data_IF_198134207115
#
_entry.id   IF_198134207115
#
_cell.length_a   1.000
_cell.length_b   1.000
_cell.length_c   1.000
_cell.angle_alpha   90.00
_cell.angle_beta   90.00
_cell.angle_gamma   90.00
#
_symmetry.space_group_name_H-M   'P 1'
#
loop_
_entity.id
_entity.type
_entity.pdbx_description
1 polymer ?
#
# COMPACT_ATOMS: atom_id res chain seq x y z
N UNK A 1 11.94 18.99 18.81
CA UNK A 1 10.95 18.86 18.23
C UNK A 1 11.18 18.56 17.13
N UNK A 2 10.85 17.36 16.50
CA UNK A 2 11.55 16.69 15.38
C UNK A 2 10.61 17.23 14.30
N UNK A 3 11.13 17.49 12.32
CA UNK A 3 10.29 16.99 11.55
C UNK A 3 8.97 16.82 11.27
N UNK A 4 8.93 15.48 11.92
CA UNK A 4 7.82 14.38 12.03
C UNK A 4 6.67 14.81 12.48
N UNK A 5 6.96 15.33 13.56
CA UNK A 5 5.61 16.08 14.45
C UNK A 5 5.02 17.58 13.61
N UNK A 6 5.23 17.48 12.63
CA UNK A 6 5.07 18.98 11.88
C UNK A 6 4.40 18.09 10.55
N UNK A 7 4.56 17.34 10.47
CA UNK A 7 3.56 16.58 9.31
C UNK A 7 2.24 17.08 9.20
N UNK A 8 1.81 16.86 8.01
CA UNK A 8 0.83 17.45 7.50
C UNK A 8 -0.60 15.88 7.67
N UNK A 9 -1.32 15.77 8.57
CA UNK A 9 -1.79 15.01 8.63
C UNK A 9 -3.15 15.12 7.37
N UNK A 10 -4.08 13.82 7.08
CA UNK A 10 -4.94 13.79 6.51
C UNK A 10 -6.34 14.31 7.19
N UNK A 11 -7.03 15.04 7.48
CA UNK A 11 -8.35 15.14 8.46
C UNK A 11 -9.75 14.73 7.57
N UNK A 12 -10.34 13.13 7.85
CA UNK A 12 -11.78 12.59 7.18
C UNK A 12 -12.14 14.04 7.87
N UNK A 13 -13.44 14.20 6.50
CA UNK A 13 -14.25 15.09 7.30
C UNK A 13 -15.90 14.39 7.48
N UNK A 14 -16.59 14.85 8.05
CA UNK A 14 -17.89 14.43 8.52
C UNK A 14 -18.89 13.74 7.48
N UNK A 15 -18.87 14.62 6.23
CA UNK A 15 -18.85 14.06 4.87
C UNK A 15 -18.44 12.39 4.70
N UNK A 16 -17.63 12.67 4.27
CA UNK A 16 -16.15 11.40 4.12
C UNK A 16 -16.75 10.34 5.08
N UNK A 17 -16.52 10.53 6.33
CA UNK A 17 -17.20 9.57 7.23
C UNK A 17 -18.21 8.33 6.88
N UNK A 18 -19.32 9.91 7.10
CA UNK A 18 -21.28 9.34 6.93
C UNK A 18 -21.22 8.23 5.19
N UNK A 19 -20.26 8.81 4.45
CA UNK A 19 -20.44 8.09 2.99
C UNK A 19 -19.53 6.64 3.19
N UNK A 20 -18.89 6.76 4.02
CA UNK A 20 -17.79 5.40 4.30
C UNK A 20 -19.59 4.72 5.14
N UNK A 21 -19.85 4.82 6.11
CA UNK A 21 -20.99 4.55 6.92
C UNK A 21 -21.97 3.89 6.06
N UNK A 22 -22.44 4.64 5.21
CA UNK A 22 -23.55 4.60 4.44
C UNK A 22 -23.24 3.04 2.94
N UNK A 23 -22.23 3.51 2.39
CA UNK A 23 -21.84 3.20 1.29
C UNK A 23 -20.81 1.99 1.27
N UNK A 24 -20.20 1.55 2.56
CA UNK A 24 -18.95 0.70 2.61
C UNK A 24 -17.71 0.80 2.58
N UNK A 25 -17.70 2.09 1.60
CA UNK A 25 -15.81 2.24 1.38
C UNK A 25 -16.32 3.71 1.47
N UNK A 26 -14.84 4.20 0.89
CA UNK A 26 -14.42 5.80 0.79
C UNK A 26 -13.62 5.84 -0.33
N UNK A 27 -13.69 6.27 -1.35
CA UNK A 27 -12.37 6.95 -2.04
C UNK A 27 -11.95 8.26 -2.04
N UNK A 28 -10.34 8.07 -1.46
CA UNK A 28 -9.87 9.34 -1.32
C UNK A 28 -8.75 9.94 -2.35
N UNK A 29 -9.01 10.68 -3.31
CA UNK A 29 -8.20 11.27 -4.78
C UNK A 29 -7.39 12.10 -4.06
N UNK A 30 -5.99 11.87 -4.60
CA UNK A 30 -5.08 13.02 -4.26
C UNK A 30 -4.15 12.99 -2.80
N UNK A 31 -4.81 11.33 -2.52
CA UNK A 31 -4.23 11.50 -0.88
C UNK A 31 -2.55 11.40 -0.59
N UNK A 32 -2.16 10.33 -1.43
CA UNK A 32 -0.64 10.39 -1.51
C UNK A 32 -0.11 11.70 -2.56
N UNK A 33 1.03 12.18 -2.00
CA UNK A 33 2.31 13.07 -2.76
C UNK A 33 2.53 12.45 -4.31
N UNK A 34 2.47 13.10 -5.19
CA UNK A 34 3.20 12.27 -6.78
C UNK A 34 4.55 11.76 -5.91
N UNK A 35 5.31 12.19 -5.45
CA UNK A 35 7.09 11.67 -5.36
C UNK A 35 6.83 10.46 -4.68
N UNK A 36 5.53 9.81 -3.82
CA UNK A 36 5.25 8.82 -3.04
C UNK A 36 4.70 7.55 -4.05
N UNK A 37 3.70 8.35 -4.65
CA UNK A 37 3.44 7.41 -6.06
C UNK A 37 4.22 7.08 -6.94
N UNK A 38 4.91 7.70 -7.02
CA UNK A 38 6.16 7.35 -7.91
C UNK A 38 6.97 6.58 -7.25
N UNK A 39 7.32 6.55 -6.07
CA UNK A 39 8.28 5.64 -5.56
C UNK A 39 8.01 4.19 -5.67
N UNK A 40 6.71 4.24 -5.37
CA UNK A 40 5.34 2.78 -5.29
C UNK A 40 5.93 2.54 -6.65
N UNK A 41 5.36 2.64 -7.51
CA UNK A 41 5.28 2.25 -8.94
C UNK A 41 7.01 1.97 -9.48
N UNK A 42 7.78 2.54 -9.53
CA UNK A 42 9.25 2.05 -9.20
C UNK A 42 9.58 1.24 -8.34
N UNK A 43 9.34 1.02 -7.83
CA UNK A 43 9.48 -0.07 -6.86
C UNK A 43 9.06 -1.13 -7.23
N UNK A 44 7.58 -0.93 -7.73
CA UNK A 44 6.72 -2.40 -8.32
C UNK A 44 7.12 -2.57 -9.26
N UNK A 45 7.38 -1.79 -10.50
CA UNK A 45 8.47 -2.20 -11.74
C UNK A 45 9.75 -2.76 -11.49
N UNK A 46 10.90 -2.49 -10.57
CA UNK A 46 12.10 -2.71 -10.01
C UNK A 46 11.32 -4.76 -9.14
N UNK A 47 10.59 -4.67 -8.50
CA UNK A 47 9.78 -6.09 -8.04
C UNK A 47 9.73 -6.43 -9.14
N UNK A 48 8.87 -6.48 -10.27
CA UNK A 48 8.56 -7.26 -11.30
C UNK A 48 9.96 -7.68 -11.92
N UNK A 49 11.23 -6.98 -12.31
CA UNK A 49 12.10 -8.03 -12.94
C UNK A 49 12.64 -8.89 -11.45
N UNK A 50 12.99 -8.49 -10.14
CA UNK A 50 13.43 -9.08 -9.44
C UNK A 50 12.61 -10.45 -8.93
N UNK A 51 11.52 -10.47 -8.99
CA UNK A 51 10.34 -12.10 -9.33
C UNK A 51 10.67 -12.94 -10.09
N UNK A 52 10.78 -11.94 -11.58
CA UNK A 52 11.50 -12.96 -13.12
C UNK A 52 12.51 -13.83 -12.48
N UNK A 53 13.41 -13.03 -12.48
CA UNK A 53 15.07 -12.93 -12.24
C UNK A 53 14.98 -14.55 -11.14
N UNK A 54 14.21 -14.58 -9.98
CA UNK A 54 14.31 -15.35 -9.08
C UNK A 54 13.29 -16.32 -9.71
N UNK A 55 12.37 -16.18 -10.22
CA UNK A 55 11.81 -17.47 -11.20
C UNK A 55 12.77 -18.31 -11.83
N UNK A 56 14.03 -17.70 -12.53
CA UNK A 56 14.61 -18.10 -13.88
C UNK A 56 15.32 -18.91 -12.99
N UNK A 57 15.74 -18.80 -11.91
CA UNK A 57 16.96 -19.47 -10.86
C UNK A 57 16.04 -20.30 -10.01
N UNK A 58 15.20 -20.80 -10.62
CA UNK A 58 14.23 -21.69 -10.17
C UNK A 58 13.86 -22.06 -8.33
N UNK A 59 13.67 -20.77 -7.83
CA UNK A 59 13.47 -20.29 -6.86
C UNK A 59 11.48 -20.50 -6.05
N UNK A 60 11.51 -21.81 -5.45
CA UNK A 60 10.05 -22.69 -5.35
C UNK A 60 9.77 -21.41 -4.53
N UNK A 61 9.94 -20.12 -4.28
CA UNK A 61 9.03 -19.31 -3.83
C UNK A 61 7.57 -18.82 -4.01
N UNK A 62 7.57 -19.14 -5.61
CA UNK A 62 6.69 -18.38 -6.73
C UNK A 62 6.25 -19.62 -7.02
N UNK A 63 4.75 -20.09 -6.88
CA UNK A 63 4.06 -21.11 -8.51
C UNK A 63 3.91 -20.13 -9.67
N UNK A 64 3.84 -21.23 -10.76
CA UNK A 64 3.14 -20.10 -12.32
C UNK A 64 2.05 -19.25 -12.17
N UNK A 65 0.99 -19.91 -11.24
CA UNK A 65 -0.03 -19.30 -10.71
C UNK A 65 0.12 -17.92 -10.42
N UNK A 66 0.96 -17.96 -9.23
CA UNK A 66 1.52 -16.39 -8.60
C UNK A 66 2.57 -15.67 -9.17
N UNK A 67 2.77 -15.78 -10.47
CA UNK A 67 3.34 -15.13 -11.38
C UNK A 67 3.22 -13.46 -11.35
N UNK A 68 1.54 -13.35 -11.27
CA UNK A 68 0.31 -11.85 -11.42
C UNK A 68 0.44 -11.67 -9.98
N UNK A 69 0.90 -12.10 -8.67
CA UNK A 69 0.86 -12.05 -7.16
C UNK A 69 1.83 -12.22 -6.58
N UNK A 70 1.78 -11.16 -5.48
CA UNK A 70 2.63 -11.55 -4.44
C UNK A 70 2.69 -11.11 -3.17
N UNK A 71 2.84 -12.06 -2.24
CA UNK A 71 1.74 -11.90 -0.86
C UNK A 71 2.70 -11.48 0.44
N UNK A 72 2.57 -10.84 1.03
CA UNK A 72 3.24 -10.37 2.35
C UNK A 72 4.64 -9.73 2.17
N UNK A 73 4.79 -9.34 0.90
CA UNK A 73 6.27 -8.45 0.80
C UNK A 73 6.86 -7.60 1.57
N UNK A 74 6.03 -6.83 2.49
CA UNK A 74 6.11 -5.77 3.76
C UNK A 74 6.89 -6.55 4.89
N UNK A 75 6.81 -7.97 5.16
CA UNK A 75 7.85 -8.63 5.69
C UNK A 75 9.44 -8.67 5.40
N UNK A 76 9.69 -8.53 3.32
CA UNK A 76 11.04 -8.81 3.60
C UNK A 76 11.59 -7.79 2.84
N UNK A 77 10.44 -6.83 2.87
CA UNK A 77 11.18 -5.35 1.93
C UNK A 77 10.11 -4.43 2.31
N UNK A 78 11.08 -2.93 2.78
CA UNK A 78 11.22 -2.28 3.31
C UNK A 78 10.24 -0.60 2.56
N UNK A 79 10.59 -0.74 1.54
CA UNK A 79 8.91 -0.01 0.84
C UNK A 79 7.82 -0.71 0.90
N UNK A 80 7.52 -1.63 0.78
CA UNK A 80 6.14 -2.59 0.87
C UNK A 80 5.83 -2.03 2.32
N UNK A 81 6.70 -2.20 3.43
CA UNK A 81 6.38 -1.68 4.67
C UNK A 81 5.76 -0.30 4.69
N UNK A 82 6.89 0.39 4.46
CA UNK A 82 6.28 2.14 4.03
C UNK A 82 5.26 2.18 3.64
N UNK A 83 4.71 1.43 2.40
CA UNK A 83 3.45 1.82 1.67
C UNK A 83 2.42 1.18 2.34
N UNK A 84 2.49 0.01 2.95
CA UNK A 84 1.66 -0.64 3.60
C UNK A 84 0.86 0.19 5.01
N UNK A 85 1.99 1.01 5.76
CA UNK A 85 2.01 1.98 6.61
C UNK A 85 1.79 3.66 6.20
N UNK A 86 1.89 3.83 5.37
CA UNK A 86 1.72 5.20 4.86
C UNK A 86 1.19 5.80 5.86
N UNK A 87 1.81 7.13 6.49
CA UNK A 87 1.36 7.96 7.44
C UNK A 87 -0.34 8.52 7.18
N UNK A 88 -0.24 8.65 5.53
CA UNK A 88 -1.53 9.53 5.48
C UNK A 88 -2.89 8.53 5.25
N UNK A 89 -1.99 6.77 4.58
CA UNK A 89 -3.42 6.05 4.91
C UNK A 89 -4.03 5.66 6.18
N UNK A 90 -2.59 5.58 7.56
CA UNK A 90 -3.47 5.70 8.63
C UNK A 90 -4.11 6.62 9.19
N UNK A 91 -3.57 7.55 8.96
CA UNK A 91 -4.55 8.95 9.07
C UNK A 91 -6.29 8.49 8.65
N UNK A 92 -6.25 8.49 7.76
CA UNK A 92 -7.65 8.08 7.25
C UNK A 92 -8.03 6.69 8.02
N UNK A 93 -7.48 5.36 8.32
CA UNK A 93 -8.12 4.19 8.54
C UNK A 93 -8.28 4.67 10.41
N UNK A 94 -7.57 5.37 10.75
CA UNK A 94 -7.43 6.00 12.43
C UNK A 94 -9.30 6.70 12.56
N UNK A 95 -9.73 7.27 11.75
CA UNK A 95 -10.68 7.99 11.58
C UNK A 95 -11.72 6.91 11.24
N UNK A 96 -12.02 6.19 10.32
CA UNK A 96 -12.97 5.38 10.07
C UNK A 96 -12.69 4.60 10.71
N UNK A 97 -12.16 3.67 11.79
CA UNK A 97 -12.42 2.02 12.52
C UNK A 97 -11.64 2.37 13.73
N UNK A 98 -10.62 3.74 14.15
CA UNK A 98 -10.50 3.70 15.54
C UNK A 98 -8.62 3.72 15.25
N UNK A 99 -8.29 3.77 16.80
CA UNK A 99 -7.00 4.23 16.55
C UNK A 99 -6.20 2.95 16.79
N UNK A 100 -6.40 1.77 17.04
CA UNK A 100 -5.57 0.24 16.95
C UNK A 100 -5.47 -0.32 15.57
N UNK A 101 -5.15 -0.06 14.63
CA UNK A 101 -5.50 0.18 13.07
C UNK A 101 -3.81 -1.34 12.88
N UNK A 102 -4.16 -2.70 12.82
CA UNK A 102 -3.45 -3.66 12.36
C UNK A 102 -3.51 -4.31 10.82
N UNK A 103 -2.40 -3.84 10.05
CA UNK A 103 -2.22 -4.43 9.00
C UNK A 103 -2.09 -5.83 9.29
N UNK A 104 -2.89 -6.68 8.29
CA UNK A 104 -2.89 -8.31 8.36
C UNK A 104 -2.53 -8.60 7.30
N UNK A 105 -1.96 -8.25 5.99
CA UNK A 105 -2.26 -8.80 4.71
C UNK A 105 -1.44 -7.31 3.70
N UNK A 106 -0.46 -7.69 3.00
CA UNK A 106 -0.38 -7.28 1.65
C UNK A 106 -0.34 -8.07 0.42
N UNK A 107 -0.48 -7.52 -0.54
CA UNK A 107 -0.66 -8.16 -1.66
C UNK A 107 -0.05 -6.95 -2.96
N UNK A 108 1.22 -7.45 -4.02
CA UNK A 108 0.94 -7.11 -5.06
C UNK A 108 0.74 -7.74 -6.22
N UNK A 109 -0.15 -7.24 -6.98
CA UNK A 109 -0.58 -7.81 -8.29
C UNK A 109 -0.14 -7.13 -9.53
N UNK A 110 0.52 -8.10 -10.01
CA UNK A 110 1.03 -7.46 -11.98
C UNK A 110 -0.24 -7.84 -13.12
N UNK A 111 -0.93 -6.94 -13.29
CA UNK A 111 -2.64 -7.11 -14.17
C UNK A 111 -1.94 -6.65 -15.60
N UNK A 112 -1.47 -7.93 -16.52
CA UNK A 112 -1.16 -7.10 -18.06
C UNK A 112 -2.27 -6.28 -18.49
N UNK A 113 -1.99 -5.13 -19.85
CA UNK A 113 -3.09 -4.66 -19.94
C UNK A 113 -3.89 -5.62 -21.10
N UNK A 114 -5.41 -5.91 -20.96
CA UNK A 114 -5.82 -6.53 -21.74
C UNK A 114 -6.61 -8.08 -21.25
#
# INVERSE_FOLDING_TARGET
MTVAQQRKRYTVSVDEYVSYRRDGYLIVRGLLPPEDTNRLLKWADDMKERIAEMQQKGSILFTDEERTRVHMLHHIDETAEWGLLHPLILDVLEALIGPDVMALQSMLFFNPPG
#
